data_IF_238870884705
#
_entry.id   IF_238870884705
#
_cell.length_a   1.000
_cell.length_b   1.000
_cell.length_c   1.000
_cell.angle_alpha   90.00
_cell.angle_beta   90.00
_cell.angle_gamma   90.00
#
_symmetry.space_group_name_H-M   'P 1'
#
loop_
_entity.id
_entity.type
_entity.pdbx_description
1 polymer ?
#
# COMPACT_ATOMS: atom_id res chain seq x y z
N UNK A 1 11.82 42.41 18.23
CA UNK A 1 12.02 41.17 18.57
C UNK A 1 11.02 40.34 19.48
N UNK A 2 9.49 40.34 19.51
CA UNK A 2 8.83 40.05 21.18
C UNK A 2 8.75 38.63 21.31
N UNK A 3 8.91 38.39 22.42
CA UNK A 3 9.04 36.72 22.61
C UNK A 3 7.81 36.01 22.27
N UNK A 4 7.92 35.03 21.51
CA UNK A 4 6.93 34.05 21.36
C UNK A 4 6.38 33.64 22.72
N UNK A 5 5.12 33.70 22.75
CA UNK A 5 4.06 33.50 24.02
C UNK A 5 3.97 31.75 23.98
N UNK A 6 4.77 31.59 25.01
CA UNK A 6 4.42 30.03 25.71
C UNK A 6 3.52 29.63 24.67
N UNK A 7 3.17 28.73 24.18
CA UNK A 7 1.41 28.04 23.77
C UNK A 7 0.82 27.41 25.14
N UNK A 8 0.30 27.97 26.35
CA UNK A 8 -0.45 27.66 27.09
C UNK A 8 -1.21 26.64 26.61
N UNK A 9 -1.15 25.37 27.18
CA UNK A 9 -2.26 23.94 26.94
C UNK A 9 -3.28 24.31 27.54
N UNK A 10 -4.34 24.83 26.69
CA UNK A 10 -5.34 24.87 27.29
C UNK A 10 -6.08 23.91 27.01
N UNK A 11 -7.08 23.32 28.71
CA UNK A 11 -7.62 22.44 28.96
C UNK A 11 -8.77 22.16 27.81
N UNK A 12 -8.98 21.22 27.45
CA UNK A 12 -10.76 20.76 26.40
C UNK A 12 -11.51 20.91 27.34
N UNK A 13 -12.45 21.79 27.66
CA UNK A 13 -13.98 22.24 28.29
C UNK A 13 -14.64 20.29 28.40
N UNK A 14 -14.79 19.67 29.26
CA UNK A 14 -15.95 19.08 29.48
C UNK A 14 -16.67 18.27 28.12
N UNK A 15 -17.69 19.24 27.60
CA UNK A 15 -18.54 18.50 26.45
C UNK A 15 -17.20 18.50 25.22
N UNK A 16 -16.40 19.24 24.80
CA UNK A 16 -15.33 19.23 23.65
C UNK A 16 -14.93 17.91 24.24
N UNK A 17 -14.27 17.42 25.05
CA UNK A 17 -13.73 16.49 25.43
C UNK A 17 -14.59 14.91 25.26
N UNK A 18 -15.55 15.24 25.76
CA UNK A 18 -16.67 14.05 25.35
C UNK A 18 -16.72 13.65 23.67
N UNK A 19 -16.84 14.97 23.09
CA UNK A 19 -16.83 14.89 21.82
C UNK A 19 -15.19 14.28 20.89
N UNK A 20 -14.83 14.93 21.29
CA UNK A 20 -13.52 14.04 21.02
C UNK A 20 -13.03 12.68 21.40
N UNK A 21 -13.13 12.35 22.24
CA UNK A 21 -13.68 11.01 22.76
C UNK A 21 -14.21 9.89 22.23
N UNK A 22 -15.45 10.63 21.05
CA UNK A 22 -16.23 9.92 20.83
C UNK A 22 -16.17 9.53 19.31
N UNK A 23 -15.57 10.91 18.37
CA UNK A 23 -14.74 11.21 17.60
C UNK A 23 -14.26 10.13 16.85
N UNK A 24 -13.00 9.81 18.27
CA UNK A 24 -12.38 8.71 18.22
C UNK A 24 -12.52 7.73 18.00
N UNK A 25 -13.52 7.16 19.10
CA UNK A 25 -14.35 5.78 19.04
C UNK A 25 -14.97 5.50 17.94
N UNK A 26 -15.38 6.53 16.72
CA UNK A 26 -16.31 6.87 15.77
C UNK A 26 -15.33 6.15 14.85
N UNK A 27 -13.64 6.96 14.77
CA UNK A 27 -13.08 6.78 13.63
C UNK A 27 -12.55 5.29 13.62
N UNK A 28 -12.29 4.78 15.01
CA UNK A 28 -11.57 3.24 14.97
C UNK A 28 -12.84 2.64 14.30
N UNK A 29 -13.93 2.46 14.48
CA UNK A 29 -14.89 1.91 14.41
C UNK A 29 -15.34 1.85 13.20
N UNK A 30 -14.52 3.38 11.93
CA UNK A 30 -15.29 3.77 10.93
C UNK A 30 -14.35 2.61 10.32
N UNK A 31 -12.52 2.66 10.81
CA UNK A 31 -11.45 2.03 10.20
C UNK A 31 -11.71 1.73 8.51
N UNK A 32 -11.33 2.86 7.88
CA UNK A 32 -11.69 3.25 6.58
C UNK A 32 -10.03 2.77 6.06
N UNK A 33 -8.84 2.74 6.33
CA UNK A 33 -7.65 2.08 5.95
C UNK A 33 -8.14 0.91 5.55
N UNK A 34 -8.17 -0.13 6.47
CA UNK A 34 -8.82 -1.34 5.93
C UNK A 34 -9.36 -1.74 5.28
N UNK A 35 -10.77 -0.73 5.63
CA UNK A 35 -11.76 -0.81 4.26
C UNK A 35 -11.65 -0.51 3.18
N UNK A 36 -10.55 0.24 2.63
CA UNK A 36 -9.76 0.14 1.28
C UNK A 36 -8.62 -0.57 1.17
N UNK A 37 -8.16 -1.38 2.28
CA UNK A 37 -7.02 -2.02 1.69
C UNK A 37 -7.35 -3.38 1.44
N UNK A 38 -6.94 -3.57 0.09
CA UNK A 38 -6.82 -5.18 -0.80
C UNK A 38 -6.55 -6.07 0.03
N UNK A 39 -6.85 -7.16 0.30
CA UNK A 39 -6.54 -8.19 0.87
C UNK A 39 -5.94 -8.83 -0.33
N UNK A 40 -4.56 -10.26 0.48
CA UNK A 40 -4.36 -11.53 -0.46
C UNK A 40 -3.29 -10.41 -1.46
N UNK A 41 -2.72 -9.37 -1.31
CA UNK A 41 -2.06 -8.60 -2.27
C UNK A 41 -0.71 -9.10 -2.99
N UNK A 42 -0.08 -10.01 -2.75
CA UNK A 42 0.88 -11.43 -3.11
C UNK A 42 0.07 -12.12 -4.26
N UNK A 43 -0.81 -12.51 -4.14
CA UNK A 43 -1.99 -13.44 -4.92
C UNK A 43 -1.87 -12.44 -6.33
N UNK A 44 -1.93 -11.48 -5.91
CA UNK A 44 -2.98 -10.50 -6.70
C UNK A 44 -1.87 -10.21 -7.34
N UNK A 45 -0.78 -9.81 -6.98
CA UNK A 45 0.89 -9.60 -7.64
C UNK A 45 1.07 -10.87 -8.63
N UNK A 46 1.04 -12.00 -7.94
CA UNK A 46 1.50 -13.12 -8.87
C UNK A 46 0.75 -13.01 -10.57
N UNK A 47 -0.65 -13.25 -10.11
CA UNK A 47 -1.75 -12.94 -10.97
C UNK A 47 -1.40 -12.22 -11.85
N UNK A 48 -0.89 -10.58 -11.80
CA UNK A 48 -0.67 -10.06 -12.47
C UNK A 48 0.97 -10.02 -13.08
N UNK A 49 1.91 -10.51 -13.03
CA UNK A 49 3.01 -10.94 -13.34
C UNK A 49 3.11 -12.26 -14.45
N UNK A 50 2.04 -13.28 -13.93
CA UNK A 50 1.58 -14.37 -14.76
C UNK A 50 0.75 -13.98 -16.28
N UNK A 51 -0.17 -12.78 -15.87
CA UNK A 51 -0.69 -12.07 -17.10
C UNK A 51 0.04 -11.41 -18.41
N UNK A 52 1.65 -11.71 -17.66
CA UNK A 52 2.54 -10.64 -18.62
C UNK A 52 2.54 -9.18 -18.33
N UNK A 53 1.95 -8.68 -17.07
CA UNK A 53 1.89 -7.20 -16.77
C UNK A 53 0.89 -6.47 -17.52
N UNK A 54 -0.24 -7.38 -18.18
CA UNK A 54 -0.98 -6.64 -18.73
C UNK A 54 -2.96 -6.63 -18.57
N UNK A 55 -2.80 -7.41 -17.45
CA UNK A 55 -4.29 -7.28 -16.89
C UNK A 55 -4.31 -7.28 -15.36
N UNK A 56 -4.90 -6.15 -14.61
CA UNK A 56 -4.84 -6.11 -13.46
C UNK A 56 -5.62 -7.04 -12.54
N UNK A 57 -5.76 -7.97 -11.67
CA UNK A 57 -6.50 -8.99 -11.23
C UNK A 57 -7.75 -8.36 -10.33
N UNK A 58 -9.04 -8.71 -10.21
CA UNK A 58 -9.94 -7.70 -8.99
C UNK A 58 -9.18 -7.80 -7.99
N UNK A 59 -9.03 -6.33 -7.27
CA UNK A 59 -8.87 -6.22 -5.40
C UNK A 59 -10.25 -6.82 -4.98
N UNK A 60 -9.91 -8.06 -3.60
CA UNK A 60 -10.77 -8.15 -3.12
C UNK A 60 -10.55 -7.23 -1.55
N UNK A 61 -11.82 -7.51 -0.66
CA UNK A 61 -11.63 -6.49 0.30
C UNK A 61 -11.87 -7.99 1.29
N UNK A 62 -11.46 -7.38 2.91
CA UNK A 62 -11.58 -8.21 3.68
C UNK A 62 -13.25 -7.88 4.01
N UNK A 63 -14.07 -8.88 5.03
CA UNK A 63 -15.19 -8.94 5.36
C UNK A 63 -15.43 -7.04 5.82
N UNK A 64 -16.25 -7.06 6.11
CA UNK A 64 -16.42 -5.22 7.27
C UNK A 64 -16.29 -5.79 8.46
N UNK A 65 -15.25 -5.27 9.43
CA UNK A 65 -15.16 -5.29 10.95
C UNK A 65 -16.63 -4.58 11.16
N UNK A 66 -16.93 -3.10 10.34
CA UNK A 66 -18.00 -2.28 10.94
C UNK A 66 -19.42 -2.75 10.65
N UNK A 67 -20.51 -3.38 11.55
CA UNK A 67 -21.79 -4.45 11.54
C UNK A 67 -22.65 -3.29 10.64
N UNK A 68 -22.13 -1.56 10.47
CA UNK A 68 -23.03 -0.67 9.67
C UNK A 68 -22.70 0.48 9.15
N UNK A 69 -22.27 1.01 8.45
CA UNK A 69 -22.05 2.61 7.65
C UNK A 69 -23.06 3.38 8.49
N UNK A 70 -24.28 3.06 7.85
CA UNK A 70 -25.31 4.05 8.07
C UNK A 70 -25.76 4.32 9.75
N UNK A 71 -25.40 3.07 10.26
CA UNK A 71 -25.97 3.68 11.92
C UNK A 71 -23.99 4.06 12.73
N UNK A 72 -23.37 4.38 11.85
CA UNK A 72 -22.27 4.86 12.31
C UNK A 72 -22.29 6.28 11.98
N UNK A 73 -23.13 6.86 10.99
CA UNK A 73 -23.10 8.16 10.47
C UNK A 73 -24.09 8.52 10.95
N UNK A 74 -25.58 8.31 11.80
CA UNK A 74 -26.13 8.68 12.26
C UNK A 74 -25.76 8.52 13.90
N UNK A 75 -24.93 7.91 14.63
CA UNK A 75 -24.35 8.44 15.69
C UNK A 75 -23.58 8.78 15.38
N UNK A 76 -22.29 9.56 14.36
CA UNK A 76 -21.71 10.79 14.45
C UNK A 76 -22.75 12.29 14.24
N UNK A 77 -23.18 12.09 13.37
CA UNK A 77 -24.30 13.23 13.12
C UNK A 77 -25.25 13.83 14.46
N UNK A 78 -25.18 13.11 15.81
CA UNK A 78 -26.02 13.14 16.66
C UNK A 78 -25.15 13.57 17.56
N UNK A 79 -23.48 13.83 17.46
CA UNK A 79 -22.78 14.66 18.65
C UNK A 79 -22.92 15.62 18.53
N UNK A 80 -23.11 16.62 19.48
CA UNK A 80 -23.78 18.19 19.79
C UNK A 80 -22.49 18.87 19.82
N UNK A 81 -21.88 19.22 18.73
CA UNK A 81 -21.00 20.02 18.20
C UNK A 81 -21.52 21.03 18.27
N UNK A 82 -22.43 22.07 18.09
CA UNK A 82 -22.93 23.18 18.92
C UNK A 82 -23.28 23.40 19.96
N UNK A 83 -23.09 22.57 20.98
CA UNK A 83 -22.90 22.80 22.54
C UNK A 83 -21.72 23.17 23.19
N UNK A 84 -20.21 22.81 22.47
CA UNK A 84 -19.21 23.78 22.55
C UNK A 84 -19.42 25.09 22.20
N UNK A 85 -19.06 25.50 23.54
CA UNK A 85 -18.98 27.00 23.73
C UNK A 85 -17.78 28.01 23.38
N UNK A 86 -16.74 27.34 23.10
CA UNK A 86 -15.46 28.16 22.80
C UNK A 86 -15.26 27.89 20.95
N UNK A 87 -15.69 29.05 20.52
CA UNK A 87 -15.40 28.72 18.79
C UNK A 87 -14.14 28.57 18.01
N UNK A 88 -13.25 28.08 18.65
CA UNK A 88 -11.74 26.85 18.30
C UNK A 88 -12.44 25.99 18.25
N UNK A 89 -12.78 25.21 19.49
CA UNK A 89 -13.04 23.84 19.22
C UNK A 89 -14.33 23.33 18.73
N UNK A 90 -15.40 23.94 18.93
CA UNK A 90 -16.25 23.57 18.21
C UNK A 90 -16.06 23.74 16.61
N UNK A 91 -15.42 24.64 15.63
CA UNK A 91 -14.97 24.74 14.05
C UNK A 91 -14.10 23.68 14.21
N UNK A 92 -12.94 22.85 15.42
CA UNK A 92 -11.78 21.99 14.59
C UNK A 92 -12.64 20.55 15.35
N UNK A 93 -13.65 20.64 16.37
CA UNK A 93 -14.15 19.02 16.53
C UNK A 93 -15.42 18.72 15.02
N UNK A 94 -16.40 20.25 14.70
CA UNK A 94 -16.87 20.20 13.45
C UNK A 94 -16.13 19.83 11.94
N UNK A 95 -14.69 20.25 11.84
CA UNK A 95 -14.38 20.06 10.88
C UNK A 95 -13.75 18.41 11.08
N UNK A 96 -13.20 17.71 11.99
CA UNK A 96 -13.52 16.57 12.28
C UNK A 96 -14.48 15.39 12.15
N UNK A 97 -15.61 15.75 12.38
CA UNK A 97 -16.60 15.21 11.88
C UNK A 97 -17.10 15.13 10.71
N UNK A 98 -16.84 16.22 9.83
CA UNK A 98 -16.99 16.72 8.68
C UNK A 98 -16.21 15.24 8.10
N UNK A 99 -14.52 15.52 7.89
CA UNK A 99 -13.82 14.18 7.58
C UNK A 99 -14.20 12.88 7.59
N UNK A 100 -14.91 12.47 9.10
CA UNK A 100 -15.39 11.22 9.08
C UNK A 100 -16.42 10.68 8.11
N UNK A 101 -16.96 11.68 8.28
CA UNK A 101 -18.12 11.60 7.06
C UNK A 101 -17.55 11.52 5.38
N UNK A 102 -16.90 12.02 5.08
CA UNK A 102 -16.30 11.65 4.09
C UNK A 102 -15.72 10.57 3.66
N UNK A 103 -15.01 10.12 5.03
CA UNK A 103 -14.12 9.19 5.37
C UNK A 103 -14.84 7.62 4.80
N UNK A 104 -16.47 7.97 5.50
CA UNK A 104 -17.43 6.86 5.68
C UNK A 104 -18.11 6.72 3.60
N UNK A 105 -18.20 7.98 3.21
CA UNK A 105 -18.48 8.04 2.14
C UNK A 105 -17.65 7.69 0.71
N UNK A 106 -16.37 7.55 0.92
CA UNK A 106 -15.33 7.17 0.27
C UNK A 106 -15.34 5.65 0.12
N UNK A 107 -16.14 5.22 1.44
CA UNK A 107 -15.67 3.65 1.79
C UNK A 107 -17.09 2.86 1.34
N UNK A 108 -18.54 4.06 1.40
CA UNK A 108 -19.04 3.72 0.46
C UNK A 108 -19.16 3.13 -0.96
N UNK A 109 -18.37 4.08 -1.85
CA UNK A 109 -18.02 4.41 -3.04
C UNK A 109 -17.30 3.94 -3.57
N UNK A 110 -16.32 2.93 -2.65
CA UNK A 110 -15.59 2.01 -3.13
C UNK A 110 -15.52 1.09 -4.33
N UNK A 111 -14.95 0.86 -5.32
CA UNK A 111 -15.01 0.40 -6.78
C UNK A 111 -16.16 0.76 -7.56
N UNK A 112 -17.15 1.83 -7.22
CA UNK A 112 -17.93 2.21 -7.39
C UNK A 112 -17.72 3.81 -8.42
N UNK A 113 -18.54 4.33 -9.16
CA UNK A 113 -18.36 5.48 -9.72
C UNK A 113 -18.54 6.89 -9.02
N UNK A 114 -17.50 7.71 -9.36
CA UNK A 114 -17.51 8.70 -7.47
C UNK A 114 -16.46 8.41 -6.44
N UNK A 115 -15.50 7.36 -6.87
CA UNK A 115 -14.65 7.23 -5.53
C UNK A 115 -13.49 8.32 -5.67
N UNK A 116 -12.86 8.41 -7.02
CA UNK A 116 -11.96 9.32 -7.10
C UNK A 116 -12.52 10.46 -6.92
N UNK A 117 -13.62 11.05 -7.14
CA UNK A 117 -14.47 12.48 -6.92
C UNK A 117 -14.44 13.04 -5.07
N UNK A 118 -14.87 11.48 -4.20
CA UNK A 118 -14.96 11.54 -2.81
C UNK A 118 -13.30 11.61 -2.71
N UNK A 119 -12.58 10.70 -3.02
CA UNK A 119 -10.98 10.69 -2.35
C UNK A 119 -10.45 11.97 -2.81
N UNK A 120 -10.59 13.01 -3.89
CA UNK A 120 -10.50 14.72 -3.52
C UNK A 120 -11.35 15.73 -2.77
N UNK A 121 -12.45 15.05 -2.94
CA UNK A 121 -13.13 15.99 -1.01
C UNK A 121 -12.59 15.70 0.38
N UNK A 122 -11.80 14.58 0.06
CA UNK A 122 -11.20 14.38 1.56
C UNK A 122 -10.15 14.55 1.28
N UNK A 123 -9.23 14.48 0.48
CA UNK A 123 -7.86 14.65 0.81
C UNK A 123 -7.14 15.95 -0.35
N UNK A 124 -8.18 16.58 -0.62
CA UNK A 124 -7.84 17.28 -1.68
C UNK A 124 -7.56 16.74 -3.17
N UNK A 125 -7.46 17.81 -4.23
CA UNK A 125 -6.60 17.44 -5.91
C UNK A 125 -4.97 17.07 -5.73
N UNK A 126 -4.64 16.60 -6.26
CA UNK A 126 -3.01 16.12 -6.57
C UNK A 126 -2.38 17.55 -7.13
N UNK A 127 -1.22 18.42 -6.00
CA UNK A 127 -0.70 19.47 -6.27
C UNK A 127 -0.16 18.98 -8.27
N UNK A 128 -0.21 20.23 -8.84
CA UNK A 128 -0.18 20.32 -10.04
C UNK A 128 1.64 19.86 -10.48
N UNK A 129 2.88 20.39 -9.47
CA UNK A 129 3.77 20.07 -9.40
C UNK A 129 3.92 18.23 -9.91
N UNK A 130 3.32 17.42 -8.73
CA UNK A 130 3.33 16.32 -8.57
C UNK A 130 3.02 15.40 -9.94
N UNK A 131 1.71 16.33 -10.35
CA UNK A 131 1.16 15.44 -11.48
C UNK A 131 1.70 15.58 -12.63
N UNK A 132 2.71 16.75 -12.69
CA UNK A 132 3.73 17.11 -14.01
C UNK A 132 5.08 16.01 -13.91
N UNK A 133 5.27 15.89 -12.29
CA UNK A 133 6.64 14.90 -12.49
C UNK A 133 6.39 13.94 -12.79
N UNK A 134 4.77 13.10 -12.41
CA UNK A 134 3.74 11.58 -12.66
C UNK A 134 3.98 11.59 -13.96
N UNK A 135 3.97 13.08 -14.94
CA UNK A 135 4.03 12.11 -16.44
C UNK A 135 5.34 12.42 -16.66
N UNK A 136 6.38 13.13 -16.26
CA UNK A 136 7.76 13.33 -16.78
C UNK A 136 8.12 11.80 -16.78
N UNK A 137 8.08 10.84 -15.11
CA UNK A 137 8.52 9.98 -15.13
C UNK A 137 7.90 8.77 -16.15
N UNK A 138 6.53 9.01 -16.31
CA UNK A 138 5.89 8.15 -17.21
C UNK A 138 6.10 8.48 -18.76
N UNK A 139 6.69 9.36 -19.38
CA UNK A 139 7.28 9.73 -20.47
C UNK A 139 8.38 9.13 -20.95
N UNK A 140 9.25 9.12 -19.54
CA UNK A 140 10.74 8.54 -19.63
C UNK A 140 10.84 7.00 -19.25
N UNK A 141 10.13 6.43 -18.73
CA UNK A 141 9.37 5.25 -18.81
C UNK A 141 9.35 4.41 -20.25
N UNK A 142 9.43 3.90 -21.47
CA UNK A 142 9.56 2.76 -22.16
C UNK A 142 8.51 2.57 -22.03
N UNK A 143 7.60 2.06 -22.47
CA UNK A 143 6.76 0.76 -22.49
C UNK A 143 7.87 -0.58 -22.75
N UNK A 144 7.26 -1.23 -21.40
CA UNK A 144 8.33 -2.78 -21.61
C UNK A 144 8.07 -3.28 -23.40
N UNK A 145 8.75 -2.99 -23.89
CA UNK A 145 9.05 -4.13 -25.17
C UNK A 145 9.54 -5.12 -24.78
N UNK A 146 9.32 -6.28 -25.22
CA UNK A 146 9.93 -7.29 -25.68
C UNK A 146 11.56 -7.18 -25.02
N UNK A 147 12.28 -7.31 -24.02
CA UNK A 147 13.45 -6.91 -24.56
C UNK A 147 13.99 -7.68 -25.80
N UNK A 148 14.77 -7.57 -26.59
CA UNK A 148 15.36 -8.28 -27.46
C UNK A 148 16.04 -9.98 -27.44
N UNK A 149 15.76 -10.64 -27.75
CA UNK A 149 16.10 -12.15 -27.06
C UNK A 149 17.67 -11.72 -27.79
N UNK A 150 18.46 -11.52 -26.81
CA UNK A 150 19.90 -11.81 -27.31
C UNK A 150 20.34 -12.56 -27.53
N UNK A 151 19.77 -14.43 -27.30
CA UNK A 151 20.51 -15.68 -28.20
C UNK A 151 18.98 -16.50 -28.13
N UNK A 152 18.96 -17.08 -28.60
CA UNK A 152 18.23 -18.28 -28.72
C UNK A 152 17.91 -19.13 -27.54
N UNK A 153 16.63 -19.75 -27.28
CA UNK A 153 16.86 -20.75 -26.44
C UNK A 153 17.73 -21.86 -27.02
N UNK A 154 17.92 -21.83 -28.00
CA UNK A 154 18.93 -23.13 -28.76
C UNK A 154 20.26 -22.85 -27.99
N UNK A 155 20.59 -21.32 -28.66
CA UNK A 155 21.96 -21.06 -28.58
C UNK A 155 22.72 -20.93 -26.54
N UNK A 156 21.15 -20.50 -26.03
CA UNK A 156 21.51 -20.95 -24.00
C UNK A 156 21.72 -22.05 -23.97
N UNK A 157 21.09 -23.49 -24.21
CA UNK A 157 21.52 -24.39 -24.23
C UNK A 157 22.82 -25.38 -24.97
N UNK A 158 23.41 -25.04 -26.04
CA UNK A 158 24.15 -25.20 -26.66
C UNK A 158 25.43 -24.68 -25.42
N UNK A 159 25.47 -23.12 -24.74
CA UNK A 159 26.49 -22.71 -24.36
C UNK A 159 26.39 -23.37 -23.26
N UNK A 160 25.26 -23.70 -22.15
CA UNK A 160 25.12 -24.48 -21.03
C UNK A 160 25.78 -25.88 -21.23
N UNK A 161 25.36 -26.44 -22.55
CA UNK A 161 25.94 -27.88 -22.51
C UNK A 161 27.58 -27.75 -22.35
N UNK A 162 28.09 -27.13 -23.42
CA UNK A 162 29.43 -26.89 -23.48
C UNK A 162 30.29 -26.85 -22.41
N UNK A 163 29.71 -25.68 -21.74
CA UNK A 163 30.48 -25.22 -20.68
C UNK A 163 30.38 -26.90 -19.40
N UNK A 164 29.18 -27.06 -19.31
CA UNK A 164 29.27 -28.52 -18.56
C UNK A 164 30.13 -29.62 -19.14
N UNK A 165 30.56 -29.67 -20.10
CA UNK A 165 31.51 -30.48 -20.87
C UNK A 165 32.94 -29.96 -20.55
N UNK A 166 33.15 -28.96 -20.61
CA UNK A 166 34.12 -28.50 -20.25
C UNK A 166 34.21 -28.92 -18.76
N UNK A 167 33.97 -28.50 -17.85
CA UNK A 167 34.07 -28.97 -16.54
C UNK A 167 33.75 -30.26 -16.19
N UNK A 168 33.02 -31.37 -16.85
CA UNK A 168 33.72 -32.54 -17.07
C UNK A 168 34.71 -33.20 -17.27
N UNK A 169 35.13 -32.58 -18.15
CA UNK A 169 36.54 -32.82 -18.79
C UNK A 169 37.83 -32.13 -17.86
N UNK A 170 37.42 -31.20 -17.40
CA UNK A 170 38.12 -30.49 -16.16
C UNK A 170 38.64 -31.35 -15.08
N UNK A 171 37.14 -31.77 -14.56
CA UNK A 171 36.70 -32.52 -13.17
C UNK A 171 37.69 -34.28 -13.52
N UNK A 172 37.35 -35.08 -14.48
CA UNK A 172 37.86 -36.02 -14.93
C UNK A 172 39.85 -36.04 -14.98
N UNK A 173 40.09 -35.02 -15.52
CA UNK A 173 41.57 -34.75 -16.05
C UNK A 173 41.83 -34.59 -14.24
N UNK A 174 40.86 -34.40 -13.12
CA UNK A 174 42.01 -33.80 -11.62
C UNK A 174 41.34 -34.97 -11.11
N UNK A 175 40.12 -35.94 -11.31
CA UNK A 175 40.16 -36.80 -10.53
C UNK A 175 41.01 -37.99 -11.24
N UNK A 176 41.73 -38.25 -12.20
CA UNK A 176 42.89 -39.46 -12.45
C UNK A 176 43.66 -39.04 -11.53
N UNK A 177 44.16 -37.92 -11.18
CA UNK A 177 45.19 -37.85 -10.39
C UNK A 177 44.59 -38.08 -8.68
N UNK A 178 43.68 -38.61 -8.33
CA UNK A 178 43.17 -38.70 -6.94
C UNK A 178 43.61 -40.45 -7.06
N UNK A 179 45.04 -41.44 -7.09
CA UNK A 179 45.31 -42.70 -7.18
C UNK A 179 45.24 -42.54 -5.49
N UNK A 180 44.39 -43.25 -4.57
CA UNK A 180 45.00 -43.31 -3.09
C UNK A 180 45.79 -44.32 -2.88
N UNK A 181 46.73 -43.68 -2.16
CA UNK A 181 47.87 -44.22 -1.32
C UNK A 181 47.62 -45.63 -0.75
N UNK A 182 48.31 -46.86 -1.62
CA UNK A 182 47.99 -48.47 -0.74
C UNK A 182 48.35 -48.34 0.29
N UNK A 183 47.29 -48.79 1.12
CA UNK A 183 47.73 -49.48 2.89
C UNK A 183 47.98 -51.09 2.18
N UNK A 184 49.21 -51.34 2.98
CA UNK A 184 50.15 -52.22 2.66
C UNK A 184 49.68 -52.88 4.06
N UNK A 185 48.59 -53.61 3.98
CA UNK A 185 48.68 -54.83 5.37
C UNK A 185 49.24 -55.87 4.86
N UNK A 186 50.37 -56.16 5.61
CA UNK A 186 51.27 -57.25 6.40
C UNK A 186 51.99 -57.22 7.51
N UNK A 187 51.57 -58.14 8.40
CA UNK A 187 52.06 -58.56 9.35
C UNK A 187 53.09 -58.31 10.31
#
# INVERSE_FOLDING_TARGET
>A
MSPRESAVSRVLPPVARHIDAELARLEDRIDWLWSLSPIHNDAMWQEFRDSGFRTLPPMRYGEKRTRSLPGLREELLALPIADIEEPLFESLLGEKQRELDRQMELVRLRDKPGFHQASIDLFGDVPARLRRAAREVMAAAAPGGALPRDAGLDEVVAAAEEELDWYRERWRASHRTWSSPTTSTRC
#
